data_IF_943756861627
#
_entry.id   IF_943756861627
#
_cell.length_a   1.000
_cell.length_b   1.000
_cell.length_c   1.000
_cell.angle_alpha   90.00
_cell.angle_beta   90.00
_cell.angle_gamma   90.00
#
_symmetry.space_group_name_H-M   'P 1'
#
loop_
_entity.id
_entity.type
_entity.pdbx_description
1 polymer ?
#
# COMPACT_ATOMS: atom_id res chain seq x y z
N UNK A 1 10.32 22.58 -5.42
CA UNK A 1 9.01 21.74 -4.80
C UNK A 1 8.56 20.83 -5.96
N UNK A 2 7.94 21.58 -7.32
CA UNK A 2 7.27 20.54 -8.60
C UNK A 2 7.75 19.33 -8.81
N UNK A 3 9.39 19.15 -8.77
CA UNK A 3 10.31 17.94 -9.52
C UNK A 3 9.83 17.06 -8.43
N UNK A 4 10.25 17.36 -6.84
CA UNK A 4 9.69 16.25 -5.77
C UNK A 4 8.55 15.77 -5.90
N UNK A 5 7.29 16.56 -6.03
CA UNK A 5 6.21 15.95 -6.26
C UNK A 5 5.87 15.13 -7.37
N UNK A 6 6.29 15.34 -8.74
CA UNK A 6 6.15 14.54 -9.83
C UNK A 6 7.39 13.28 -9.64
N UNK A 7 8.31 13.02 -8.70
CA UNK A 7 8.89 11.90 -8.82
C UNK A 7 8.14 11.15 -7.60
N UNK A 8 7.85 12.20 -6.44
CA UNK A 8 6.96 11.23 -5.87
C UNK A 8 5.84 10.38 -6.68
N UNK A 9 4.89 11.18 -7.52
CA UNK A 9 3.82 10.55 -7.79
C UNK A 9 4.03 9.55 -9.09
N UNK A 10 4.98 10.11 -10.27
CA UNK A 10 6.06 8.91 -10.63
C UNK A 10 5.97 7.48 -9.79
N UNK A 11 6.51 7.36 -9.00
CA UNK A 11 6.64 6.87 -7.79
C UNK A 11 5.51 5.95 -7.34
N UNK A 12 4.47 6.41 -6.91
CA UNK A 12 3.28 6.06 -6.69
C UNK A 12 2.34 5.37 -7.71
N UNK A 13 2.61 6.11 -8.90
CA UNK A 13 2.16 5.31 -10.24
C UNK A 13 3.00 4.11 -10.77
N UNK A 14 3.65 4.18 -10.21
CA UNK A 14 4.68 2.80 -10.62
C UNK A 14 3.89 1.52 -9.57
N UNK A 15 4.05 1.95 -8.29
CA UNK A 15 3.45 1.16 -7.52
C UNK A 15 1.91 0.50 -7.86
N UNK A 16 1.04 1.71 -8.35
CA UNK A 16 -0.27 1.18 -8.66
C UNK A 16 -0.08 -0.36 -10.08
N UNK A 17 1.16 0.23 -11.16
CA UNK A 17 1.24 -0.58 -11.83
C UNK A 17 1.58 -1.89 -11.60
N UNK A 18 2.32 -2.44 -10.62
CA UNK A 18 2.54 -2.91 -10.20
C UNK A 18 1.82 -4.35 -8.89
N UNK A 19 0.78 -3.20 -8.18
CA UNK A 19 -0.74 -3.84 -7.54
C UNK A 19 -1.90 -3.98 -8.75
N UNK A 20 -1.88 -3.75 -9.90
CA UNK A 20 -2.39 -4.05 -10.95
C UNK A 20 -1.73 -5.48 -11.68
N UNK A 21 -0.87 -5.55 -11.63
CA UNK A 21 -0.06 -6.92 -12.02
C UNK A 21 -0.52 -7.70 -11.01
N UNK A 22 0.00 -7.35 -9.89
CA UNK A 22 0.00 -8.28 -8.78
C UNK A 22 -1.56 -9.19 -8.52
N UNK A 23 -2.76 -7.84 -8.67
CA UNK A 23 -4.22 -8.21 -8.65
C UNK A 23 -4.42 -9.50 -9.74
N UNK A 24 -3.92 -9.17 -10.96
CA UNK A 24 -4.20 -9.94 -12.00
C UNK A 24 -3.63 -11.49 -11.38
N UNK A 25 -2.32 -11.22 -11.49
CA UNK A 25 -1.75 -12.78 -11.25
C UNK A 25 -2.60 -13.74 -10.08
N UNK A 26 -2.98 -12.40 -8.33
CA UNK A 26 -3.82 -13.21 -7.67
C UNK A 26 -4.91 -13.42 -8.25
N UNK A 27 -5.73 -12.91 -9.22
CA UNK A 27 -7.43 -13.81 -9.50
C UNK A 27 -6.97 -14.68 -10.30
N UNK A 28 -5.84 -14.58 -11.33
CA UNK A 28 -5.62 -15.84 -12.37
C UNK A 28 -5.51 -17.09 -11.41
N UNK A 29 -4.23 -16.85 -10.49
CA UNK A 29 -4.37 -18.03 -9.48
C UNK A 29 -5.42 -18.79 -8.89
N UNK A 30 -6.25 -17.91 -8.33
CA UNK A 30 -7.51 -18.47 -7.79
C UNK A 30 -8.33 -18.78 -8.60
N UNK A 31 -8.87 -18.45 -9.42
CA UNK A 31 -9.44 -19.21 -10.74
C UNK A 31 -9.00 -20.85 -10.98
N UNK A 32 -7.43 -20.27 -11.10
CA UNK A 32 -7.09 -21.91 -11.62
C UNK A 32 -7.22 -23.17 -10.34
N UNK A 33 -6.81 -22.50 -9.01
CA UNK A 33 -7.61 -23.31 -7.89
C UNK A 33 -8.85 -23.77 -7.30
N UNK A 34 -9.89 -22.61 -7.44
CA UNK A 34 -10.78 -23.02 -7.58
C UNK A 34 -11.44 -24.03 -8.75
N UNK A 35 -10.92 -23.72 -10.01
CA UNK A 35 -11.10 -24.83 -11.54
C UNK A 35 -10.56 -25.90 -10.47
N UNK A 36 -9.02 -26.24 -10.17
CA UNK A 36 -8.31 -27.41 -10.02
C UNK A 36 -9.30 -28.06 -8.73
N UNK A 37 -9.85 -27.42 -7.46
CA UNK A 37 -10.20 -28.20 -6.81
C UNK A 37 -11.41 -28.62 -6.88
N UNK A 38 -12.40 -27.99 -7.49
CA UNK A 38 -13.72 -28.58 -8.24
C UNK A 38 -13.90 -29.18 -9.09
N UNK A 39 -13.21 -29.29 -10.21
CA UNK A 39 -13.00 -30.05 -11.40
C UNK A 39 -12.11 -31.84 -11.21
N UNK A 40 -11.01 -31.34 -10.78
CA UNK A 40 -9.99 -32.55 -10.38
C UNK A 40 -9.41 -33.31 -8.67
N UNK A 41 -10.40 -32.47 -7.70
CA UNK A 41 -10.60 -32.57 -6.51
C UNK A 41 -9.33 -32.67 -5.79
N UNK A 42 -8.47 -31.82 -6.69
CA UNK A 42 -6.67 -31.98 -6.10
C UNK A 42 -6.52 -29.75 -5.69
N UNK A 43 -6.70 -29.68 -4.29
CA UNK A 43 -6.19 -28.38 -3.48
C UNK A 43 -5.06 -28.21 -3.07
N UNK A 44 -4.13 -27.22 -4.01
CA UNK A 44 -2.84 -27.30 -3.58
C UNK A 44 -2.94 -25.80 -2.66
N UNK A 45 -1.87 -26.58 -1.56
CA UNK A 45 -1.46 -26.17 -0.10
C UNK A 45 -0.98 -24.59 -0.37
N UNK A 46 -0.22 -24.23 -1.35
CA UNK A 46 0.53 -22.97 -1.58
C UNK A 46 0.24 -22.16 -2.46
N UNK A 47 -1.61 -22.21 -2.68
CA UNK A 47 -2.31 -21.28 -3.33
C UNK A 47 -2.62 -19.99 -2.79
N UNK A 48 -3.03 -20.73 -1.67
CA UNK A 48 -3.68 -20.30 -0.17
C UNK A 48 -2.30 -19.44 0.23
N UNK A 49 -0.95 -19.68 0.20
CA UNK A 49 -0.11 -18.98 0.89
C UNK A 49 0.22 -17.75 -0.33
N UNK A 50 0.50 -18.20 -1.37
CA UNK A 50 0.63 -16.86 -2.33
C UNK A 50 -0.48 -16.01 -2.85
N UNK A 51 -1.53 -16.37 -2.44
CA UNK A 51 -2.50 -15.40 -2.68
C UNK A 51 -2.38 -14.30 -1.64
N UNK A 52 -2.31 -14.77 -0.37
CA UNK A 52 -2.02 -13.88 0.72
C UNK A 52 -0.81 -12.78 0.38
N UNK A 53 0.24 -13.23 -0.32
CA UNK A 53 1.48 -12.44 -0.37
C UNK A 53 1.15 -11.54 -1.66
N UNK A 54 0.45 -11.89 -2.53
CA UNK A 54 0.06 -11.14 -3.84
C UNK A 54 -1.05 -10.14 -3.19
N UNK A 55 -2.20 -10.40 -2.59
CA UNK A 55 -3.30 -9.51 -2.23
C UNK A 55 -2.54 -8.49 -0.78
N UNK A 56 -1.54 -9.03 0.03
CA UNK A 56 -0.93 -8.09 0.99
C UNK A 56 -0.03 -7.01 -0.39
N UNK A 57 1.12 -7.53 -1.51
CA UNK A 57 1.55 -7.12 -2.40
C UNK A 57 0.35 -5.80 -3.30
N UNK A 58 -1.19 -5.92 -3.86
CA UNK A 58 -1.83 -5.63 -4.12
C UNK A 58 -2.44 -3.83 -3.16
N UNK A 59 -2.75 -4.10 -2.68
CA UNK A 59 -3.08 -3.75 -1.05
C UNK A 59 -1.91 -2.70 -1.26
N UNK A 60 -0.74 -2.86 -0.44
CA UNK A 60 0.13 -1.86 -0.06
C UNK A 60 0.85 -0.94 -1.15
N UNK A 61 1.20 -1.52 -2.07
CA UNK A 61 1.49 -0.92 -3.76
C UNK A 61 0.68 0.00 -4.36
N UNK A 62 -0.62 -0.12 -4.36
CA UNK A 62 -1.61 0.88 -4.76
C UNK A 62 -1.93 1.76 -3.58
N UNK A 63 -1.74 1.74 -2.61
CA UNK A 63 -2.12 2.37 -1.54
C UNK A 63 -1.91 4.01 -1.46
N UNK A 64 -0.39 4.42 -2.24
CA UNK A 64 0.38 5.54 -2.05
C UNK A 64 -0.62 6.51 -3.49
N UNK A 65 -0.84 5.07 -4.78
CA UNK A 65 -1.43 6.04 -5.46
C UNK A 65 -2.91 6.56 -5.26
N UNK A 66 -4.05 5.74 -4.50
CA UNK A 66 -4.98 5.65 -4.18
C UNK A 66 -5.14 7.07 -3.13
N UNK A 67 -4.54 7.10 -2.16
CA UNK A 67 -4.28 8.48 -1.57
C UNK A 67 -4.16 9.61 -2.12
N UNK A 68 -3.35 9.86 -3.00
CA UNK A 68 -3.01 10.38 -4.01
C UNK A 68 -4.39 11.02 -5.04
N UNK A 69 -5.09 10.18 -5.50
CA UNK A 69 -6.17 10.47 -6.15
C UNK A 69 -7.72 10.84 -4.91
N UNK A 70 -7.36 11.03 -3.51
CA UNK A 70 -8.26 11.34 -2.44
C UNK A 70 -9.11 9.92 -2.73
N UNK A 71 -9.11 8.63 -2.89
CA UNK A 71 -9.88 7.58 -2.84
C UNK A 71 -9.91 6.95 -1.05
N UNK A 72 -9.38 8.02 -0.14
CA UNK A 72 -9.16 7.80 0.92
C UNK A 72 -10.71 7.68 1.65
N UNK A 73 -11.86 7.54 2.00
CA UNK A 73 -13.18 7.70 2.55
C UNK A 73 -12.77 8.63 3.60
N UNK A 74 -13.42 9.47 3.26
CA UNK A 74 -13.38 11.05 3.88
C UNK A 74 -14.05 11.32 4.23
N UNK A 75 -14.64 11.79 5.56
CA UNK A 75 -15.58 11.94 6.05
C UNK A 75 -16.50 13.17 5.71
N UNK A 76 -16.34 13.54 4.23
CA UNK A 76 -17.05 14.71 3.74
C UNK A 76 -18.19 15.67 4.28
N UNK A 77 -19.02 14.63 4.97
CA UNK A 77 -20.26 14.92 5.46
C UNK A 77 -19.86 16.15 6.51
N UNK A 78 -18.55 15.51 7.53
CA UNK A 78 -18.38 16.40 8.90
C UNK A 78 -17.20 17.22 8.23
N UNK A 79 -16.42 17.67 7.22
CA UNK A 79 -15.51 18.20 7.03
C UNK A 79 -16.57 19.48 5.98
N UNK A 80 -17.22 19.62 5.89
CA UNK A 80 -18.62 20.83 4.89
C UNK A 80 -19.25 21.62 5.68
N UNK A 81 -18.89 20.75 7.60
CA UNK A 81 -19.85 22.01 8.25
C UNK A 81 -18.46 22.74 8.97
N UNK A 82 -17.66 22.49 8.25
CA UNK A 82 -16.12 23.39 9.57
C UNK A 82 -15.77 24.42 8.18
N UNK A 83 -15.48 25.64 8.42
CA UNK A 83 -14.62 26.61 7.93
C UNK A 83 -13.62 26.30 7.19
N UNK A 84 -13.18 26.91 5.97
CA UNK A 84 -11.96 26.67 5.23
C UNK A 84 -10.69 26.21 6.01
N UNK A 85 -10.55 27.35 6.88
CA UNK A 85 -9.19 26.90 7.29
C UNK A 85 -9.34 26.00 8.50
N UNK A 86 -9.86 25.39 8.34
CA UNK A 86 -9.93 24.18 10.17
C UNK A 86 -9.93 23.31 9.24
N UNK A 87 -10.96 22.90 7.99
CA UNK A 87 -10.46 21.84 7.40
C UNK A 87 -9.01 21.39 6.96
N UNK A 88 -8.40 22.84 6.20
CA UNK A 88 -6.81 22.72 6.43
C UNK A 88 -6.46 22.34 7.07
N UNK A 89 -6.45 22.58 8.23
CA UNK A 89 -5.23 22.40 9.37
C UNK A 89 -5.79 20.61 10.40
N UNK A 90 -7.06 20.03 10.00
CA UNK A 90 -7.30 19.22 9.79
C UNK A 90 -6.61 17.65 9.22
N UNK A 91 -7.12 17.77 7.84
CA UNK A 91 -6.49 17.33 7.22
C UNK A 91 -4.48 17.23 7.10
N UNK A 92 -3.70 18.70 7.18
CA UNK A 92 -2.73 18.78 7.99
C UNK A 92 -2.33 17.61 9.19
N UNK A 93 -2.77 17.92 9.72
CA UNK A 93 -2.79 16.71 11.33
C UNK A 93 -3.34 15.41 11.18
N UNK A 94 -4.32 15.18 10.28
CA UNK A 94 -4.26 13.62 9.94
C UNK A 94 -3.63 13.45 9.23
N UNK A 95 -2.98 14.10 8.04
CA UNK A 95 -1.86 13.83 7.35
C UNK A 95 -0.15 13.84 8.06
N UNK A 96 -0.14 14.25 8.93
CA UNK A 96 1.01 13.94 9.60
C UNK A 96 0.93 12.84 10.60
N UNK A 97 -0.05 12.77 11.43
CA UNK A 97 -0.41 11.68 12.38
C UNK A 97 -0.40 10.58 11.18
N UNK A 98 -1.03 10.17 10.24
CA UNK A 98 -0.76 8.75 9.40
C UNK A 98 0.57 9.15 8.78
N UNK A 99 1.17 9.72 8.52
CA UNK A 99 2.53 9.77 7.96
C UNK A 99 3.59 9.22 9.25
N UNK A 100 3.69 9.89 10.21
CA UNK A 100 3.92 9.37 11.89
C UNK A 100 4.07 7.80 11.58
N UNK A 101 2.75 7.03 12.01
CA UNK A 101 2.48 6.25 12.35
C UNK A 101 2.97 4.82 10.51
N UNK A 102 2.77 5.48 9.84
CA UNK A 102 3.70 4.71 8.71
C UNK A 102 4.91 4.30 8.51
N UNK A 103 5.69 5.85 9.06
CA UNK A 103 7.07 5.31 9.01
C UNK A 103 7.05 4.48 10.41
N UNK A 104 6.50 4.60 11.53
CA UNK A 104 6.45 4.06 12.49
C UNK A 104 6.69 2.37 12.35
N UNK A 105 5.75 2.04 10.90
CA UNK A 105 5.16 0.44 10.90
C UNK A 105 6.02 0.17 10.08
N UNK A 106 6.87 0.74 9.19
CA UNK A 106 7.38 0.76 8.13
C UNK A 106 8.81 0.32 8.68
N UNK A 107 9.56 0.77 10.12
CA UNK A 107 10.76 0.55 10.72
C UNK A 107 10.70 -0.98 10.84
N UNK A 108 9.55 -1.09 11.64
CA UNK A 108 9.42 -2.46 12.47
C UNK A 108 9.28 -3.79 11.47
N UNK A 109 8.82 -3.12 9.98
CA UNK A 109 8.68 -4.35 9.14
C UNK A 109 9.40 -4.18 7.91
N UNK A 110 10.62 -3.48 8.34
CA UNK A 110 11.74 -3.72 8.02
C UNK A 110 13.12 -4.46 8.51
N UNK A 111 12.74 -3.95 10.40
CA UNK A 111 13.54 -4.50 11.23
C UNK A 111 13.11 -6.07 11.19
N UNK A 112 12.16 -6.12 11.35
CA UNK A 112 10.99 -7.80 11.11
C UNK A 112 11.79 -8.97 9.89
N UNK A 113 11.66 -8.09 8.61
CA UNK A 113 12.23 -8.75 7.67
C UNK A 113 14.08 -9.40 7.60
N UNK A 114 14.14 -8.33 8.24
CA UNK A 114 16.35 -8.08 8.27
C UNK A 114 16.25 -9.56 9.44
N UNK A 115 15.45 -10.14 10.07
CA UNK A 115 15.46 -11.09 11.68
C UNK A 115 14.73 -11.81 10.58
N UNK A 116 14.08 -11.62 10.22
CA UNK A 116 13.13 -13.53 9.60
C UNK A 116 14.79 -13.64 8.39
N UNK A 117 15.09 -13.10 7.69
CA UNK A 117 16.68 -13.20 7.06
C UNK A 117 17.72 -13.75 7.63
N UNK A 118 18.04 -13.23 8.88
CA UNK A 118 19.01 -13.93 9.69
C UNK A 118 18.85 -15.08 10.50
N UNK A 119 17.33 -15.23 10.72
CA UNK A 119 16.91 -16.49 11.49
C UNK A 119 16.65 -17.60 10.09
N UNK A 120 16.86 -17.72 9.10
CA UNK A 120 16.10 -18.41 8.54
C UNK A 120 14.69 -18.79 8.70
N UNK A 121 14.07 -17.68 8.80
CA UNK A 121 12.52 -18.11 9.16
C UNK A 121 11.54 -18.73 8.00
N UNK A 122 11.19 -19.73 8.12
CA UNK A 122 9.86 -20.47 6.75
C UNK A 122 8.92 -20.10 7.29
N UNK A 123 7.66 -19.90 5.85
CA UNK A 123 6.19 -20.49 5.98
C UNK A 123 6.45 -21.92 6.98
N UNK A 124 5.55 -21.66 7.40
CA UNK A 124 4.58 -23.28 8.01
C UNK A 124 3.81 -24.06 6.72
N UNK A 125 3.96 -23.53 5.93
CA UNK A 125 3.27 -24.18 4.68
C UNK A 125 4.31 -25.11 4.13
N UNK A 126 3.64 -26.25 3.39
CA UNK A 126 5.13 -27.47 2.62
C UNK A 126 6.15 -26.73 1.85
N UNK A 127 5.43 -25.40 1.28
CA UNK A 127 6.33 -24.75 0.47
C UNK A 127 7.56 -24.11 0.68
N UNK A 128 7.45 -23.98 2.26
CA UNK A 128 8.44 -23.65 3.13
C UNK A 128 9.49 -22.22 2.97
N UNK A 129 8.59 -21.19 2.31
CA UNK A 129 8.78 -20.10 1.64
C UNK A 129 9.67 -19.16 2.70
N UNK A 130 10.43 -18.41 2.33
CA UNK A 130 11.29 -17.59 3.49
C UNK A 130 10.60 -16.63 3.65
N UNK A 131 10.24 -16.23 4.83
CA UNK A 131 9.55 -15.41 5.27
C UNK A 131 10.02 -13.93 4.93
N UNK A 132 11.20 -13.94 4.97
CA UNK A 132 11.71 -12.27 4.48
C UNK A 132 11.31 -12.16 2.67
N UNK A 133 10.65 -12.79 2.33
CA UNK A 133 10.44 -11.99 1.16
C UNK A 133 8.67 -11.66 0.85
N UNK A 134 8.04 -12.09 1.53
CA UNK A 134 6.82 -11.15 1.61
C UNK A 134 7.26 -10.28 2.41
N UNK A 135 7.49 -10.43 3.57
CA UNK A 135 8.05 -9.12 4.49
C UNK A 135 8.22 -8.01 3.82
N UNK A 136 9.22 -8.43 3.13
CA UNK A 136 10.13 -7.22 2.20
C UNK A 136 9.35 -6.61 1.35
N UNK A 137 7.93 -7.22 0.77
CA UNK A 137 7.28 -6.65 -0.50
C UNK A 137 6.35 -5.55 0.29
N UNK A 138 5.71 -6.01 1.68
CA UNK A 138 5.22 -5.64 3.00
C UNK A 138 6.11 -4.54 2.70
N UNK A 139 6.95 -4.16 3.54
CA UNK A 139 7.81 -3.00 3.40
C UNK A 139 8.03 -2.18 2.59
N UNK A 140 7.95 -2.61 1.52
CA UNK A 140 8.16 -1.83 0.25
C UNK A 140 7.35 -1.15 -0.61
N UNK A 141 5.66 -1.52 0.07
CA UNK A 141 4.19 -1.39 -0.01
C UNK A 141 3.95 0.20 1.21
N UNK A 142 4.15 -0.22 2.42
CA UNK A 142 4.73 0.79 3.28
C UNK A 142 5.40 1.95 3.03
N UNK A 143 6.26 1.55 2.39
CA UNK A 143 7.24 2.64 2.07
C UNK A 143 6.57 3.93 1.00
N UNK A 144 5.96 3.01 -0.24
CA UNK A 144 5.42 3.62 -0.74
C UNK A 144 4.15 4.61 -0.64
N UNK A 145 3.32 3.89 0.34
CA UNK A 145 2.35 4.66 1.12
C UNK A 145 2.82 6.00 2.05
N UNK A 146 4.05 6.27 2.78
CA UNK A 146 4.75 6.86 3.33
C UNK A 146 4.88 8.21 2.56
N UNK A 147 5.92 7.54 1.39
CA UNK A 147 6.02 8.72 -0.04
C UNK A 147 4.62 9.51 -0.25
N UNK A 148 3.28 8.74 -0.65
CA UNK A 148 2.52 9.28 -1.06
C UNK A 148 1.99 10.62 0.18
N UNK A 149 2.32 9.89 1.30
CA UNK A 149 2.15 10.60 2.57
C UNK A 149 2.41 12.13 2.75
N UNK A 150 3.62 11.69 2.52
CA UNK A 150 4.86 12.76 2.29
C UNK A 150 4.64 14.11 1.45
N UNK A 151 4.02 13.38 -0.13
CA UNK A 151 3.88 14.01 -1.21
C UNK A 151 2.56 15.17 -1.04
N UNK A 152 1.53 14.32 0.03
CA UNK A 152 0.45 14.96 0.44
C UNK A 152 0.72 16.04 1.13
N UNK A 153 1.30 15.94 2.37
CA UNK A 153 2.40 16.92 3.87
C UNK A 153 2.69 17.93 3.12
N UNK A 154 3.77 17.82 1.93
CA UNK A 154 4.15 19.15 1.29
C UNK A 154 3.32 19.81 0.66
N UNK A 155 2.40 19.31 -0.41
CA UNK A 155 1.05 20.14 -0.67
C UNK A 155 0.15 21.18 -0.20
N UNK A 156 0.19 20.16 1.04
CA UNK A 156 -0.66 20.98 1.86
C UNK A 156 -0.30 22.00 2.48
N UNK A 157 1.45 22.28 3.37
CA UNK A 157 2.22 23.01 3.35
C UNK A 157 2.07 23.90 2.48
N UNK A 158 2.47 23.70 1.15
CA UNK A 158 2.53 24.35 -0.28
C UNK A 158 1.29 25.31 -0.78
N UNK A 159 -0.03 24.69 0.48
CA UNK A 159 -0.83 25.72 0.41
C UNK A 159 -1.75 25.12 -1.41
N UNK A 160 -1.21 23.93 -1.66
CA UNK A 160 -1.83 23.14 -3.47
C UNK A 160 -2.91 22.65 -2.95
N UNK A 161 -3.42 21.90 -3.52
CA UNK A 161 -4.80 20.98 -3.76
C UNK A 161 -4.06 19.64 -2.98
N UNK A 162 -4.64 19.17 -2.12
CA UNK A 162 -4.31 17.73 -0.97
C UNK A 162 -3.68 16.54 -2.46
N UNK A 163 -4.62 16.84 -3.08
CA UNK A 163 -4.76 15.67 -4.18
C UNK A 163 -4.29 15.89 -5.94
N UNK A 164 -3.75 15.08 -6.12
CA UNK A 164 -2.76 14.83 -7.89
C UNK A 164 -4.10 15.07 -8.63
N UNK A 165 -4.78 14.37 -8.51
CA UNK A 165 -5.75 14.05 -9.77
C UNK A 165 -7.08 15.05 -9.47
N UNK A 166 -7.17 16.65 -8.64
CA UNK A 166 -8.06 17.20 -8.82
C UNK A 166 -8.27 18.16 -10.34
N UNK A 167 -9.19 18.35 -10.51
CA UNK A 167 -9.12 19.13 -11.86
C UNK A 167 -8.90 20.21 -11.81
N UNK A 168 -8.25 21.39 -12.67
CA UNK A 168 -7.99 22.45 -12.37
C UNK A 168 -9.15 23.38 -12.31
#
# INVERSE_FOLDING_TARGET
MRAILRAIDMVCAIGAGLAAAACLALAVMLIVEVISTSFLAWSQPWAVEYSGYLLAATLFAGAGWTLGQGGHVRVSVLIQLIPPRGQRIADLMATVFALGLAIFVDVYLVENAWRSHLRGSVSYYPSATPLWMPQAVLAFGWVVLALGLAGRAIRLLAGLAPEAGAPP
#
